data_IF_648867588271
#
_entry.id   IF_648867588271
#
_cell.length_a   1.000
_cell.length_b   1.000
_cell.length_c   1.000
_cell.angle_alpha   90.00
_cell.angle_beta   90.00
_cell.angle_gamma   90.00
#
_symmetry.space_group_name_H-M   'P 1'
#
loop_
_entity.id
_entity.type
_entity.pdbx_description
1 polymer ?
#
# COMPACT_ATOMS: atom_id res chain seq x y z
N UNK A 1 -18.25 -4.25 5.98
CA UNK A 1 -18.80 -4.58 4.69
C UNK A 1 -19.66 -6.26 4.27
N UNK A 2 -18.97 -7.28 4.84
CA UNK A 2 -20.04 -8.79 5.12
C UNK A 2 -21.43 -8.68 5.09
N UNK A 3 -21.60 -7.15 6.40
CA UNK A 3 -23.28 -7.72 7.09
C UNK A 3 -24.19 -6.26 6.01
N UNK A 4 -23.40 -5.35 5.40
CA UNK A 4 -24.18 -4.70 4.76
C UNK A 4 -24.17 -5.75 3.14
N UNK A 5 -24.18 -6.72 2.65
CA UNK A 5 -24.16 -7.04 1.89
C UNK A 5 -25.15 -8.81 2.04
N UNK A 6 -25.23 -8.79 2.91
CA UNK A 6 -26.57 -9.54 3.41
C UNK A 6 -27.60 -9.13 3.85
N UNK A 7 -27.99 -8.01 3.67
CA UNK A 7 -28.91 -7.58 3.26
C UNK A 7 -29.83 -7.66 1.77
N UNK A 8 -28.65 -7.72 0.70
CA UNK A 8 -28.84 -8.16 -0.89
C UNK A 8 -29.51 -9.35 -1.10
N UNK A 9 -30.22 -9.52 -2.49
CA UNK A 9 -30.80 -10.63 -2.59
C UNK A 9 -29.77 -11.55 -2.72
N UNK A 10 -29.99 -13.12 -2.35
CA UNK A 10 -29.35 -14.35 -2.43
C UNK A 10 -28.56 -14.04 -3.92
N UNK A 11 -27.65 -14.17 -4.27
CA UNK A 11 -27.06 -14.68 -5.86
C UNK A 11 -26.79 -12.99 -6.95
N UNK A 12 -27.73 -12.10 -6.14
CA UNK A 12 -27.75 -10.59 -6.70
C UNK A 12 -26.45 -9.85 -6.58
N UNK A 13 -25.51 -10.38 -5.81
CA UNK A 13 -24.29 -10.13 -6.04
C UNK A 13 -22.88 -11.07 -5.64
N UNK A 14 -21.86 -10.61 -5.89
CA UNK A 14 -20.60 -11.20 -6.11
C UNK A 14 -19.21 -11.01 -4.92
N UNK A 15 -18.76 -11.62 -3.91
CA UNK A 15 -17.70 -11.02 -3.68
C UNK A 15 -16.40 -11.62 -3.82
N UNK A 16 -15.12 -11.05 -5.03
CA UNK A 16 -13.97 -11.15 -5.26
C UNK A 16 -13.06 -10.77 -4.33
N UNK A 17 -12.27 -11.52 -4.02
CA UNK A 17 -10.95 -10.99 -3.24
C UNK A 17 -9.59 -11.50 -4.05
N UNK A 18 -9.13 -10.08 -4.22
CA UNK A 18 -7.74 -10.19 -5.07
C UNK A 18 -6.77 -9.97 -3.85
N UNK A 19 -5.45 -10.52 -4.24
CA UNK A 19 -4.86 -10.29 -3.63
C UNK A 19 -3.85 -9.12 -3.47
N UNK A 20 -3.78 -7.98 -2.95
CA UNK A 20 -3.22 -6.67 -2.80
C UNK A 20 -1.52 -7.15 -2.52
N UNK A 21 -0.68 -7.36 -3.63
CA UNK A 21 0.28 -7.58 -3.55
C UNK A 21 1.39 -6.74 -2.20
N UNK A 22 2.00 -7.59 -1.34
CA UNK A 22 2.89 -6.52 -0.30
C UNK A 22 3.48 -5.66 -0.72
N UNK A 23 3.85 -4.77 0.31
CA UNK A 23 4.80 -3.70 -0.71
C UNK A 23 6.00 -3.95 0.41
N UNK A 24 6.94 -4.25 -0.27
CA UNK A 24 8.82 -3.98 0.31
C UNK A 24 9.38 -2.35 0.66
N UNK A 25 10.21 -2.21 1.12
CA UNK A 25 11.09 -1.16 1.50
C UNK A 25 12.20 -1.25 1.56
N UNK A 26 13.46 -0.89 0.79
CA UNK A 26 14.56 -1.04 2.05
C UNK A 26 14.58 0.64 2.28
N UNK A 27 14.31 0.28 3.44
CA UNK A 27 14.96 1.87 4.61
C UNK A 27 15.65 1.77 5.61
N UNK A 28 15.85 3.53 5.68
CA UNK A 28 17.42 3.54 6.72
C UNK A 28 16.31 4.33 7.52
N UNK A 29 16.61 4.19 8.93
CA UNK A 29 16.28 4.76 9.49
C UNK A 29 15.83 4.35 11.24
N UNK A 30 14.45 5.11 11.53
CA UNK A 30 14.26 5.56 13.18
C UNK A 30 15.71 6.42 13.54
N UNK A 31 15.91 7.32 13.08
CA UNK A 31 16.95 8.00 13.25
C UNK A 31 16.32 9.12 14.40
N UNK A 32 17.21 8.89 15.38
CA UNK A 32 16.90 9.44 17.17
C UNK A 32 16.95 11.25 16.50
N UNK A 33 17.45 11.97 16.14
CA UNK A 33 17.36 13.31 15.37
C UNK A 33 17.56 13.72 14.15
N UNK A 34 16.97 14.88 13.99
CA UNK A 34 17.02 15.55 12.42
C UNK A 34 18.66 16.26 11.93
N UNK A 35 19.39 16.29 12.73
CA UNK A 35 21.15 16.38 12.56
C UNK A 35 21.87 14.58 11.94
N UNK A 36 21.34 13.98 12.26
CA UNK A 36 21.59 12.32 11.80
C UNK A 36 20.93 12.43 10.12
N UNK A 37 19.45 12.71 10.12
CA UNK A 37 19.35 12.04 8.93
C UNK A 37 19.65 13.02 8.01
N UNK A 38 19.77 14.59 7.76
CA UNK A 38 20.47 15.82 7.65
C UNK A 38 22.33 14.78 6.49
N UNK A 39 22.54 14.26 8.07
CA UNK A 39 24.36 14.03 7.60
C UNK A 39 23.81 13.05 6.43
N UNK A 40 23.08 11.53 6.78
CA UNK A 40 22.57 10.28 6.30
C UNK A 40 22.04 10.95 4.48
N UNK A 41 21.13 11.98 4.77
CA UNK A 41 21.23 12.89 3.49
C UNK A 41 21.84 13.15 2.76
N UNK A 42 22.99 14.00 3.05
CA UNK A 42 24.03 13.95 2.49
C UNK A 42 25.12 13.32 2.01
N UNK A 43 25.37 12.22 3.19
CA UNK A 43 26.60 10.55 2.71
C UNK A 43 25.47 10.36 1.13
N UNK A 44 23.82 10.10 1.33
CA UNK A 44 23.15 9.86 0.14
C UNK A 44 23.46 10.11 -1.01
N UNK A 45 23.67 11.60 -1.10
CA UNK A 45 23.33 12.06 -2.22
C UNK A 45 25.21 12.47 -2.77
N UNK A 46 25.94 12.38 -2.02
CA UNK A 46 27.67 11.99 -2.40
C UNK A 46 27.89 11.12 -2.83
N UNK A 47 27.23 10.01 -2.68
CA UNK A 47 27.17 8.35 -2.67
C UNK A 47 26.23 8.37 -4.45
N UNK A 48 25.54 9.12 -4.99
CA UNK A 48 24.61 9.13 -5.80
C UNK A 48 23.38 8.14 -5.99
N UNK A 49 22.92 7.61 -4.02
CA UNK A 49 22.07 6.64 -4.41
C UNK A 49 20.66 8.07 -4.24
N UNK A 50 19.50 7.31 -4.49
CA UNK A 50 18.34 8.09 -4.46
C UNK A 50 17.94 7.64 -3.94
N UNK A 51 16.63 8.70 -2.75
CA UNK A 51 16.31 8.61 -1.76
C UNK A 51 14.98 9.13 -1.52
N UNK A 52 13.75 9.04 -1.11
CA UNK A 52 12.54 9.66 -0.83
C UNK A 52 11.97 9.22 0.77
N UNK A 53 10.73 9.67 0.26
CA UNK A 53 10.20 10.16 2.07
C UNK A 53 9.75 8.45 2.35
N UNK A 54 9.50 7.98 3.21
CA UNK A 54 8.58 6.61 3.81
C UNK A 54 6.97 7.50 3.51
N UNK A 55 6.06 6.56 3.13
CA UNK A 55 4.60 7.04 2.76
C UNK A 55 3.87 6.25 3.70
N UNK A 56 4.95 5.70 5.13
CA UNK A 56 4.01 5.60 6.54
C UNK A 56 4.71 6.73 7.91
N UNK A 57 3.66 7.14 8.27
CA UNK A 57 4.10 7.96 9.52
C UNK A 57 5.02 7.25 10.45
N UNK A 58 4.61 5.61 10.84
CA UNK A 58 5.44 4.90 12.09
C UNK A 58 7.29 4.86 11.67
N UNK A 59 7.46 5.25 10.23
CA UNK A 59 8.57 4.60 9.56
C UNK A 59 9.24 6.57 9.54
N UNK A 60 8.71 7.35 9.62
CA UNK A 60 9.37 8.83 10.47
C UNK A 60 9.80 8.56 11.85
N UNK A 61 10.88 8.88 11.88
CA UNK A 61 11.89 10.34 11.10
C UNK A 61 12.50 9.19 10.05
N UNK A 62 13.03 9.09 9.00
CA UNK A 62 13.42 7.95 7.81
C UNK A 62 13.47 8.03 6.78
N UNK A 63 14.55 7.21 6.01
CA UNK A 63 14.56 7.62 4.47
C UNK A 63 14.26 6.70 3.52
N UNK A 64 13.35 6.19 2.63
CA UNK A 64 13.26 5.40 1.93
C UNK A 64 14.12 5.15 0.85
N UNK A 65 15.04 3.75 0.49
CA UNK A 65 15.79 4.15 -0.89
C UNK A 65 14.99 3.00 -2.08
N UNK A 66 14.02 2.89 -1.55
CA UNK A 66 13.30 2.18 -3.27
C UNK A 66 12.18 1.33 -2.62
N UNK A 67 11.25 1.28 -3.02
CA UNK A 67 10.07 0.22 -2.87
C UNK A 67 9.71 -0.97 -4.01
N UNK A 68 9.46 -1.78 -3.93
CA UNK A 68 9.78 -3.26 -4.48
C UNK A 68 8.50 -3.87 -4.30
N UNK A 69 7.67 -4.78 -4.78
CA UNK A 69 6.84 -5.41 -4.93
C UNK A 69 7.27 -6.85 -4.23
N UNK A 70 8.66 -7.67 -4.17
CA UNK A 70 8.75 -9.15 -3.20
C UNK A 70 10.13 -8.39 -2.48
N UNK A 71 10.28 -9.12 -1.21
CA UNK A 71 11.45 -9.14 -0.35
C UNK A 71 12.68 -9.33 -1.15
N UNK A 72 12.69 -10.08 -2.09
CA UNK A 72 13.79 -10.75 -2.77
C UNK A 72 14.38 -9.61 -3.51
N UNK A 73 13.39 -8.73 -4.32
CA UNK A 73 13.76 -7.79 -4.97
C UNK A 73 14.47 -6.79 -4.02
N UNK A 74 13.80 -6.27 -3.20
CA UNK A 74 14.29 -5.17 -1.45
C UNK A 74 15.69 -6.31 -1.42
N UNK A 75 15.71 -7.10 -1.24
CA UNK A 75 16.87 -7.79 -0.58
C UNK A 75 18.24 -7.84 -1.15
N UNK A 76 18.02 -8.15 -2.91
CA UNK A 76 19.17 -7.65 -4.11
C UNK A 76 19.54 -6.20 -3.84
N UNK A 77 18.71 -5.38 -3.70
CA UNK A 77 18.39 -3.73 -3.76
C UNK A 77 19.41 -3.91 -2.82
N UNK A 78 19.19 -3.73 -1.16
CA UNK A 78 20.08 -3.82 -0.15
C UNK A 78 21.32 -3.77 -0.16
N UNK A 79 21.74 -5.20 -1.07
CA UNK A 79 22.84 -5.77 -1.27
C UNK A 79 23.64 -4.82 -2.52
N UNK A 80 22.74 -4.07 -3.35
CA UNK A 80 24.26 -3.38 -4.46
C UNK A 80 24.18 -2.22 -3.57
N UNK A 81 23.03 -1.69 -2.83
CA UNK A 81 23.16 -0.34 -2.12
C UNK A 81 24.64 -0.60 -1.16
N UNK A 82 24.59 -1.81 -0.64
CA UNK A 82 25.77 -2.14 0.75
C UNK A 82 26.74 -2.08 -0.14
N UNK A 83 27.34 -2.11 -1.72
CA UNK A 83 28.31 -2.13 -2.29
C UNK A 83 28.73 -1.11 -2.72
N UNK A 84 27.32 0.04 -3.04
CA UNK A 84 27.64 1.31 -2.92
C UNK A 84 28.52 2.08 -1.08
N UNK A 85 28.33 0.92 -0.31
CA UNK A 85 28.83 1.46 0.82
C UNK A 85 27.65 1.97 1.87
N UNK A 86 26.25 2.07 1.19
CA UNK A 86 25.18 2.36 2.65
C UNK A 86 24.84 0.50 3.21
N UNK A 87 25.54 1.05 4.80
CA UNK A 87 25.09 -0.03 5.45
C UNK A 87 24.33 0.15 6.61
N UNK A 88 24.01 1.34 6.69
CA UNK A 88 22.63 1.45 7.83
C UNK A 88 21.11 0.90 6.56
N UNK A 89 21.01 0.56 6.15
CA UNK A 89 19.42 0.11 5.20
C UNK A 89 19.27 -1.14 5.84
N UNK A 90 17.96 -1.39 5.92
CA UNK A 90 17.37 -2.69 5.84
C UNK A 90 16.17 -3.31 5.14
N UNK A 91 16.11 -4.00 4.54
CA UNK A 91 14.56 -4.44 4.18
C UNK A 91 13.37 -4.25 4.85
N UNK A 92 12.60 -4.28 5.01
CA UNK A 92 11.40 -3.82 5.83
C UNK A 92 10.16 -4.03 5.18
N UNK A 93 8.65 -4.17 5.77
CA UNK A 93 7.71 -4.43 4.97
C UNK A 93 6.71 -3.16 5.02
N UNK A 94 6.73 -2.26 4.00
CA UNK A 94 5.80 -1.62 3.35
C UNK A 94 4.10 -1.26 3.86
N UNK A 95 3.70 -2.77 3.55
CA UNK A 95 2.27 -3.01 3.85
C UNK A 95 2.79 -4.48 3.44
N UNK A 96 1.50 -5.06 4.49
CA UNK A 96 1.58 -6.40 4.36
C UNK A 96 0.50 -6.83 3.11
N UNK A 97 0.55 -8.08 2.57
CA UNK A 97 -0.14 -8.52 1.62
C UNK A 97 -2.05 -8.66 2.27
N UNK A 98 -2.42 -7.89 1.29
CA UNK A 98 -3.86 -7.72 2.16
C UNK A 98 -4.91 -8.24 1.09
N UNK A 99 -6.29 -8.80 1.23
CA UNK A 99 -6.75 -9.10 0.41
C UNK A 99 -7.53 -7.93 -0.01
N UNK A 100 -7.72 -7.50 -0.92
CA UNK A 100 -8.78 -6.40 -1.72
C UNK A 100 -9.90 -7.30 -1.98
N UNK A 101 -11.45 -6.72 -1.51
CA UNK A 101 -12.57 -7.29 -2.09
C UNK A 101 -13.23 -6.35 -3.22
N UNK A 102 -13.30 -6.61 -3.93
CA UNK A 102 -14.35 -6.40 -5.03
C UNK A 102 -15.62 -6.83 -5.13
N UNK A 103 -16.58 -5.82 -4.65
CA UNK A 103 -18.13 -6.27 -4.90
C UNK A 103 -18.75 -6.15 -6.22
N UNK A 104 -19.27 -7.17 -7.05
CA UNK A 104 -19.89 -7.46 -8.48
C UNK A 104 -21.58 -7.25 -8.58
N UNK A 105 -22.13 -6.52 -9.02
CA UNK A 105 -23.76 -6.36 -8.72
C UNK A 105 -24.14 -6.67 -9.91
N UNK A 106 -24.23 -8.15 -10.60
CA UNK A 106 -24.35 -8.42 -11.80
C UNK A 106 -25.68 -7.82 -13.08
N UNK A 107 -26.69 -7.91 -12.27
CA UNK A 107 -28.08 -7.25 -12.75
C UNK A 107 -28.74 -5.89 -11.95
N UNK A 108 -28.50 -4.62 -11.71
CA UNK A 108 -29.00 -3.68 -11.64
C UNK A 108 -29.32 -2.80 -12.98
N UNK A 109 -31.16 -2.57 -12.29
CA UNK A 109 -31.30 -1.83 -13.16
C UNK A 109 -30.94 -0.02 -12.98
N UNK A 110 -31.32 0.86 -13.13
CA UNK A 110 -31.39 1.99 -12.54
C UNK A 110 -31.86 2.33 -11.24
N UNK A 111 -32.88 1.99 -11.34
CA UNK A 111 -33.93 1.79 -10.18
C UNK A 111 -33.35 1.05 -8.92
N UNK A 112 -32.92 0.01 -9.05
CA UNK A 112 -32.06 -1.23 -7.90
C UNK A 112 -30.80 -0.76 -7.90
N UNK A 113 -30.26 0.21 -8.75
CA UNK A 113 -28.84 0.42 -8.33
C UNK A 113 -28.72 1.87 -7.18
N UNK A 114 -29.93 2.40 -7.37
CA UNK A 114 -29.74 3.75 -6.78
C UNK A 114 -30.36 3.61 -4.79
N UNK A 115 -31.17 2.22 -5.21
CA UNK A 115 -31.45 1.66 -4.00
C UNK A 115 -30.29 0.75 -3.38
N UNK A 116 -29.51 -0.01 -4.04
CA UNK A 116 -28.06 -0.62 -3.42
C UNK A 116 -27.19 0.36 -3.32
N UNK A 117 -26.69 1.31 -3.84
CA UNK A 117 -25.92 2.63 -3.59
C UNK A 117 -26.65 3.55 -2.20
N UNK A 118 -27.90 3.26 -1.95
CA UNK A 118 -28.36 4.29 -0.54
C UNK A 118 -27.93 3.07 0.52
N UNK A 119 -28.45 1.85 0.12
CA UNK A 119 -28.01 0.33 1.52
C UNK A 119 -26.75 0.34 1.47
N UNK A 120 -25.99 0.65 0.34
CA UNK A 120 -24.07 0.32 1.06
C UNK A 120 -23.16 1.13 1.28
N UNK A 121 -24.45 2.92 1.06
CA UNK A 121 -23.23 4.24 1.90
C UNK A 121 -22.65 3.82 2.92
N UNK A 122 -23.56 3.26 4.33
CA UNK A 122 -22.52 3.18 5.14
C UNK A 122 -21.28 2.41 5.00
N UNK A 123 -21.67 1.31 4.59
CA UNK A 123 -20.11 0.17 4.64
C UNK A 123 -19.08 0.82 3.21
N UNK A 124 -19.32 1.24 2.18
CA UNK A 124 -18.37 1.87 1.23
C UNK A 124 -18.11 3.66 1.41
N UNK A 125 -18.40 3.86 2.66
CA UNK A 125 -18.21 5.21 2.65
C UNK A 125 -18.21 6.08 1.38
N UNK A 126 -17.27 6.77 0.96
CA UNK A 126 -17.43 8.18 -0.13
C UNK A 126 -17.21 7.22 -1.77
N UNK A 127 -17.32 5.77 -1.93
CA UNK A 127 -16.69 5.19 -2.68
C UNK A 127 -18.26 4.99 -3.37
N UNK A 128 -18.28 5.28 -4.95
CA UNK A 128 -19.49 4.90 -5.45
C UNK A 128 -19.44 3.55 -6.87
N UNK A 129 -20.73 3.04 -6.59
CA UNK A 129 -20.81 2.10 -7.19
C UNK A 129 -20.41 2.36 -9.28
N UNK A 130 -19.39 1.66 -9.62
CA UNK A 130 -18.88 1.83 -10.86
C UNK A 130 -19.45 1.09 -11.96
N UNK A 131 -19.67 1.07 -13.05
CA UNK A 131 -20.09 0.26 -13.85
C UNK A 131 -18.39 -0.46 -14.19
N UNK A 132 -18.55 -2.29 -13.63
CA UNK A 132 -18.04 -3.33 -14.40
C UNK A 132 -17.01 -2.91 -15.99
N UNK A 133 -15.95 -2.31 -16.22
CA UNK A 133 -15.81 -2.79 -17.77
C UNK A 133 -15.97 -3.74 -18.36
#
# INVERSE_FOLDING_TARGET
MRAAVAALPQGSWRLESTPLPGRWMVYMGRFADDETLDKKRTELRARKVPYDRPNNPTLEPGLSLGRYSTEEAAQRALTTLGNQGVRTAKVVQERPETPAFTLRLPALDSATRAQAEAQLRPALGEKPLRACP
#
